data_IF_206631128937
#
_entry.id   IF_206631128937
#
_cell.length_a   1.000
_cell.length_b   1.000
_cell.length_c   1.000
_cell.angle_alpha   90.00
_cell.angle_beta   90.00
_cell.angle_gamma   90.00
#
_symmetry.space_group_name_H-M   'P 1'
#
loop_
_entity.id
_entity.type
_entity.pdbx_description
1 polymer ?
#
# COMPACT_ATOMS: atom_id res chain seq x y z
N UNK A 1 -7.34 0.73 10.82
CA UNK A 1 -6.63 2.18 10.52
C UNK A 1 -5.91 2.11 9.26
N UNK A 2 -6.27 3.29 8.20
CA UNK A 2 -6.13 3.30 6.60
C UNK A 2 -4.81 2.95 6.54
N UNK A 3 -3.91 2.32 7.39
CA UNK A 3 -2.38 1.75 7.05
C UNK A 3 -3.00 0.07 6.80
N UNK A 4 -3.95 -0.46 7.74
CA UNK A 4 -4.06 -1.80 7.84
C UNK A 4 -5.13 -2.25 6.46
N UNK A 5 -5.84 -1.38 6.16
CA UNK A 5 -6.75 -1.10 5.08
C UNK A 5 -5.87 -1.01 3.36
N UNK A 6 -4.83 -0.68 3.79
CA UNK A 6 -3.60 -0.88 2.67
C UNK A 6 -3.41 -1.69 2.24
N UNK A 7 -3.25 -2.72 3.31
CA UNK A 7 -2.26 -4.19 3.86
C UNK A 7 -3.03 -5.28 2.76
N UNK A 8 -4.56 -4.98 2.51
CA UNK A 8 -5.86 -6.07 2.28
C UNK A 8 -5.67 -5.85 0.48
N UNK A 9 -5.63 -4.71 -0.06
CA UNK A 9 -4.82 -4.24 -1.04
C UNK A 9 -4.00 -5.10 -2.33
N UNK A 10 -3.03 -5.90 -1.26
CA UNK A 10 -1.89 -6.57 -1.73
C UNK A 10 -2.23 -7.57 -2.71
N UNK A 11 -1.70 -7.96 -3.74
CA UNK A 11 -2.41 -8.91 -4.57
C UNK A 11 -1.25 -10.02 -3.49
N UNK A 12 -1.32 -11.71 -4.23
CA UNK A 12 -0.89 -12.87 -3.67
C UNK A 12 0.30 -13.25 -3.62
N UNK A 13 1.43 -12.07 -4.24
CA UNK A 13 2.75 -11.97 -3.75
C UNK A 13 3.04 -10.61 -2.95
N UNK A 14 1.82 -10.08 -2.52
CA UNK A 14 2.19 -8.76 -1.69
C UNK A 14 2.49 -7.52 -2.68
N UNK A 15 1.90 -7.54 -3.94
CA UNK A 15 2.12 -6.30 -4.74
C UNK A 15 1.23 -5.36 -4.73
N UNK A 16 1.56 -4.25 -5.07
CA UNK A 16 0.81 -2.92 -5.10
C UNK A 16 0.67 -2.31 -6.61
N UNK A 17 -0.58 -2.19 -6.80
CA UNK A 17 -0.66 -0.87 -7.84
C UNK A 17 -0.14 0.37 -7.22
N UNK A 18 -0.65 1.75 -8.69
CA UNK A 18 -0.15 3.04 -8.05
C UNK A 18 -1.77 3.12 -7.86
N UNK A 19 -3.14 3.04 -8.30
CA UNK A 19 -4.23 3.48 -7.62
C UNK A 19 -4.76 2.20 -7.70
N UNK A 20 -6.45 2.22 -6.49
CA UNK A 20 -6.97 1.66 -6.32
C UNK A 20 -8.32 1.84 -6.14
N UNK A 21 -9.26 0.92 -7.36
CA UNK A 21 -10.66 1.70 -7.84
C UNK A 21 -11.52 1.19 -6.65
N UNK A 22 -12.68 2.08 -6.99
CA UNK A 22 -13.90 1.83 -6.40
C UNK A 22 -14.39 0.58 -5.41
N UNK A 23 -13.77 -0.47 -6.94
CA UNK A 23 -14.03 -2.36 -6.32
C UNK A 23 -12.72 -2.37 -5.33
N UNK A 24 -11.81 -1.88 -5.17
CA UNK A 24 -10.60 -2.64 -4.72
C UNK A 24 -9.85 -3.06 -5.81
N UNK A 25 -10.46 -3.15 -7.37
CA UNK A 25 -9.35 -3.34 -8.09
C UNK A 25 -7.66 -2.49 -8.24
N UNK A 26 -7.06 -3.16 -8.59
CA UNK A 26 -5.59 -2.49 -9.45
C UNK A 26 -5.82 -1.50 -10.43
N UNK A 27 -5.52 -0.28 -10.47
CA UNK A 27 -5.57 0.64 -11.32
C UNK A 27 -3.91 1.28 -11.97
N UNK A 28 -4.09 1.63 -12.59
CA UNK A 28 -2.59 2.49 -13.27
C UNK A 28 -1.56 0.88 -13.61
N UNK A 29 -0.28 1.70 -13.10
CA UNK A 29 1.37 1.24 -13.30
C UNK A 29 1.01 -0.01 -12.02
N UNK A 30 1.72 -1.55 -12.59
CA UNK A 30 1.57 -2.60 -12.28
C UNK A 30 2.89 -3.38 -12.05
N UNK A 31 3.44 -3.77 -10.83
CA UNK A 31 3.95 -3.17 -10.14
C UNK A 31 4.33 -1.72 -9.80
N UNK A 32 3.75 -0.96 -8.97
CA UNK A 32 4.35 0.06 -8.69
C UNK A 32 5.48 0.64 -7.16
N UNK A 33 6.24 1.05 -8.17
CA UNK A 33 7.51 0.96 -6.76
C UNK A 33 7.51 2.20 -5.96
N UNK A 34 6.59 3.37 -6.31
CA UNK A 34 6.50 4.21 -5.29
C UNK A 34 5.24 4.17 -4.69
N UNK A 35 4.33 3.42 -4.79
CA UNK A 35 3.38 2.61 -3.86
C UNK A 35 3.96 1.80 -2.97
N UNK A 36 4.83 0.99 -3.33
CA UNK A 36 5.69 0.03 -2.13
C UNK A 36 6.66 1.34 -1.30
N UNK A 37 7.26 2.23 -1.78
CA UNK A 37 7.89 3.05 -1.06
C UNK A 37 7.30 3.71 -0.08
N UNK A 38 6.15 4.23 -0.69
CA UNK A 38 5.24 5.21 0.41
C UNK A 38 4.92 4.17 1.58
N UNK A 39 4.55 2.83 0.97
CA UNK A 39 4.02 2.24 2.18
C UNK A 39 5.07 1.75 3.37
N UNK A 40 6.44 1.37 2.92
CA UNK A 40 7.42 1.41 3.75
C UNK A 40 7.46 2.33 4.63
N UNK A 41 7.96 3.94 3.70
CA UNK A 41 8.02 5.10 4.98
C UNK A 41 6.50 5.47 5.61
N UNK A 42 5.57 4.85 5.40
CA UNK A 42 4.56 4.73 6.27
C UNK A 42 4.28 4.31 7.32
N UNK A 43 5.13 2.36 7.60
CA UNK A 43 5.47 1.56 8.62
C UNK A 43 6.51 2.64 9.68
N UNK A 44 7.14 2.78 8.74
CA UNK A 44 9.17 3.30 9.45
C UNK A 44 7.94 4.57 10.48
N UNK A 45 6.90 5.51 9.81
CA UNK A 45 6.77 6.68 10.65
C UNK A 45 5.86 5.96 11.92
N UNK A 46 4.88 5.85 11.51
CA UNK A 46 3.70 4.82 12.62
C UNK A 46 4.51 4.29 13.30
N UNK A 47 5.32 3.33 13.18
CA UNK A 47 6.22 2.53 14.14
C UNK A 47 7.01 3.87 15.18
N UNK A 48 7.81 5.00 14.92
CA UNK A 48 8.28 6.10 15.14
C UNK A 48 7.42 6.48 16.42
N UNK A 49 5.98 6.95 16.03
CA UNK A 49 5.23 7.78 16.60
C UNK A 49 4.33 6.97 17.68
N UNK A 50 4.37 5.51 17.32
CA UNK A 50 3.95 4.59 18.66
C UNK A 50 4.63 3.92 19.21
N UNK A 51 5.68 3.81 18.65
CA UNK A 51 6.88 3.66 20.20
C UNK A 51 7.08 4.66 21.01
#
# INVERSE_FOLDING_TARGET
LAFEKMLTYANHLGLYSEEIGPTGEALGNFPQAFTHLALISAAYNLDKALG
#
